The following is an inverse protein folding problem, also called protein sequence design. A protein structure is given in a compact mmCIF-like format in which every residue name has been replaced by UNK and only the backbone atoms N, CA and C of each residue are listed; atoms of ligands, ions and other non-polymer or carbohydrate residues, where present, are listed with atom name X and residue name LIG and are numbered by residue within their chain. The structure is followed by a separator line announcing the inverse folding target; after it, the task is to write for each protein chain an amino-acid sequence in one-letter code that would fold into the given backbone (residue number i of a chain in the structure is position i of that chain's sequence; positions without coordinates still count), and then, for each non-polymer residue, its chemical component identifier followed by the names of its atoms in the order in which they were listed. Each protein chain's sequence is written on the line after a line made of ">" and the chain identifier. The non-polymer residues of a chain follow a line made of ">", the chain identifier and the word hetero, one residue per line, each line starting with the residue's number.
data_IF_417731658244
#
_entry.id   IF_417731658244
#
_cell.length_a   1.000
_cell.length_b   1.000
_cell.length_c   1.000
_cell.angle_alpha   90.00
_cell.angle_beta   90.00
_cell.angle_gamma   90.00
#
_symmetry.space_group_name_H-M   'P 1'
#
loop_
_entity.id
_entity.type
_entity.pdbx_description
1 polymer ?
#
# COMPACT_ATOMS: atom_id res chain seq x y z
N UNK A 1 -13.86 -3.21 -2.68
CA UNK A 1 -12.97 -2.50 -2.29
C UNK A 1 -13.22 -1.34 -1.79
N UNK A 2 -12.75 -0.59 -0.75
CA UNK A 2 -13.09 0.56 -0.41
C UNK A 2 -12.28 2.10 -0.56
N UNK A 3 -11.34 1.75 -1.47
CA UNK A 3 -10.62 2.75 -1.81
C UNK A 3 -11.20 3.34 -3.12
N UNK A 4 -11.27 4.13 -3.55
CA UNK A 4 -12.07 5.49 -4.95
C UNK A 4 -10.48 5.96 -4.84
N UNK A 5 -10.25 6.46 -4.83
CA UNK A 5 -9.18 7.79 -5.09
C UNK A 5 -8.21 7.86 -3.82
N UNK A 6 -7.05 8.34 -4.64
CA UNK A 6 -5.50 8.70 -3.92
C UNK A 6 -5.26 9.87 -3.47
N UNK A 7 -5.30 10.96 -2.51
CA UNK A 7 -4.91 11.90 -2.34
C UNK A 7 -3.49 12.34 -2.42
N UNK A 8 -2.73 12.12 -3.51
CA UNK A 8 -1.14 13.12 -3.70
C UNK A 8 -1.31 14.14 -3.37
N UNK A 9 0.03 14.55 -2.38
CA UNK A 9 0.62 16.01 -2.93
C UNK A 9 1.81 16.08 -2.68
N UNK A 10 2.86 17.25 -2.99
CA UNK A 10 4.18 16.95 -3.09
C UNK A 10 4.83 15.92 -1.43
N UNK A 11 4.77 16.18 -0.36
CA UNK A 11 4.99 16.06 0.81
C UNK A 11 4.74 14.29 0.73
N UNK A 12 4.04 13.73 0.81
CA UNK A 12 3.87 12.30 0.54
C UNK A 12 4.39 11.90 -0.31
N UNK A 13 4.17 12.02 -1.47
CA UNK A 13 5.20 11.85 -3.10
C UNK A 13 6.54 11.73 -3.10
N UNK A 14 7.49 13.07 -2.30
CA UNK A 14 8.72 12.59 -2.04
C UNK A 14 8.70 12.09 -0.68
N UNK A 15 8.07 11.90 0.28
CA UNK A 15 8.27 10.90 1.45
C UNK A 15 8.39 9.37 1.02
N UNK A 16 7.50 8.72 -0.17
CA UNK A 16 7.49 7.56 -0.79
C UNK A 16 8.66 7.29 -1.87
N UNK A 17 9.32 8.63 -2.78
CA UNK A 17 10.26 8.50 -2.96
C UNK A 17 11.30 7.91 -2.43
N UNK A 18 12.11 8.70 -1.03
CA UNK A 18 13.26 8.13 -0.50
C UNK A 18 13.01 6.78 -0.22
N UNK A 19 11.71 5.86 -0.02
CA UNK A 19 11.86 4.88 -0.35
C UNK A 19 12.10 3.40 -1.66
N UNK A 20 11.84 4.25 -2.54
CA UNK A 20 12.01 4.19 -4.48
C UNK A 20 10.22 3.66 -4.57
N UNK A 21 9.63 4.48 -3.95
CA UNK A 21 8.31 3.90 -4.18
C UNK A 21 7.57 4.92 -5.31
N UNK A 22 6.95 4.53 -6.47
CA UNK A 22 5.84 5.79 -7.25
C UNK A 22 4.94 5.78 -6.51
N UNK A 23 4.08 6.85 -6.36
CA UNK A 23 2.49 7.09 -6.59
C UNK A 23 1.67 5.42 -7.42
N UNK A 24 2.07 5.66 -8.92
CA UNK A 24 1.72 4.67 -9.52
C UNK A 24 1.98 3.42 -8.67
N UNK A 25 2.71 3.00 -8.37
CA UNK A 25 3.27 1.83 -7.69
C UNK A 25 2.54 1.19 -6.91
N UNK A 26 1.96 2.38 -6.04
CA UNK A 26 1.41 2.36 -5.15
C UNK A 26 -0.18 1.99 -5.35
N UNK A 27 -0.84 2.81 -6.49
CA UNK A 27 -2.34 2.38 -7.05
C UNK A 27 -2.03 1.15 -7.70
N UNK A 28 -1.41 0.60 -8.39
CA UNK A 28 -0.91 -1.05 -8.92
C UNK A 28 -1.41 -1.72 -7.78
N UNK A 29 -0.75 -1.72 -6.83
CA UNK A 29 -0.84 -2.41 -5.64
C UNK A 29 -2.50 -2.30 -5.14
N UNK A 30 -2.63 -1.47 -4.56
CA UNK A 30 -4.46 -1.02 -4.52
C UNK A 30 -5.26 -1.50 -4.72
N UNK A 31 -5.26 -1.62 -6.23
CA UNK A 31 -6.12 -1.79 -7.46
C UNK A 31 -5.94 -3.48 -7.62
N UNK A 32 -4.79 -3.91 -7.47
CA UNK A 32 -5.23 -5.34 -7.50
C UNK A 32 -6.55 -5.95 -7.33
N UNK A 33 -6.84 -7.51 -7.91
CA UNK A 33 -7.85 -8.24 -7.51
C UNK A 33 -8.16 -8.49 -5.99
N UNK A 34 -6.82 -8.99 -5.45
CA UNK A 34 -7.15 -9.13 -3.96
C UNK A 34 -5.93 -8.97 -3.18
N UNK A 35 -5.86 -7.26 -2.71
CA UNK A 35 -5.01 -6.58 -2.31
C UNK A 35 -5.16 -7.05 -0.54
N UNK A 36 -3.98 -7.46 -0.01
CA UNK A 36 -4.27 -7.62 1.53
C UNK A 36 -4.39 -6.77 2.69
N UNK A 37 -5.52 -6.39 2.83
CA UNK A 37 -5.69 -5.05 3.64
C UNK A 37 -5.84 -5.43 5.15
N UNK A 38 -5.65 -5.05 5.77
CA UNK A 38 -5.07 -4.94 7.71
C UNK A 38 -5.74 -3.66 8.46
N UNK A 39 -5.93 -3.64 9.57
CA UNK A 39 -6.18 -2.54 10.46
C UNK A 39 -4.59 -2.46 10.83
N UNK A 40 -4.09 -1.54 11.19
CA UNK A 40 -3.08 -0.99 11.61
C UNK A 40 -3.05 0.34 12.73
N UNK A 41 -2.22 1.01 13.49
CA UNK A 41 -2.85 1.62 14.53
C UNK A 41 -3.04 2.99 14.80
N UNK A 42 -3.75 3.55 15.31
CA UNK A 42 -4.00 5.01 15.30
C UNK A 42 -5.02 5.57 14.08
N UNK A 43 -5.98 4.37 13.67
CA UNK A 43 -6.71 4.65 12.63
C UNK A 43 -5.81 4.54 11.15
N UNK A 44 -4.88 4.14 11.05
CA UNK A 44 -4.23 3.61 10.08
C UNK A 44 -4.87 2.35 9.11
N UNK A 45 -4.36 1.91 8.11
CA UNK A 45 -4.65 0.62 7.53
C UNK A 45 -2.94 0.45 7.09
N UNK A 46 -3.14 -0.89 6.74
CA UNK A 46 -1.86 -1.53 6.22
C UNK A 46 -2.31 -2.07 4.75
N UNK A 47 -1.52 -1.47 3.54
CA UNK A 47 -2.11 -2.67 2.38
C UNK A 47 -0.58 -3.68 2.49
N UNK A 48 -0.97 -4.67 1.58
CA UNK A 48 0.11 -5.36 1.06
C UNK A 48 0.04 -6.05 -0.40
N UNK A 49 0.39 -5.88 -0.96
CA UNK A 49 0.55 -6.56 -2.17
C UNK A 49 1.73 -6.69 -3.19
N UNK A 50 1.63 -6.74 -4.04
CA UNK A 50 2.89 -6.71 -5.60
C UNK A 50 2.19 -5.71 -6.19
N UNK A 51 3.17 -5.07 -7.10
CA UNK A 51 3.46 -4.33 -8.16
C UNK A 51 3.52 -4.92 -9.57
N UNK A 52 2.68 -4.67 -10.87
CA UNK A 52 3.34 -5.25 -11.73
C UNK A 52 4.42 -5.79 -12.21
N UNK A 53 5.00 -4.86 -12.03
CA UNK A 53 7.21 -5.21 -11.88
C UNK A 53 7.35 -6.03 -11.03
N UNK A 54 6.46 -6.74 -10.23
CA UNK A 54 7.02 -7.71 -9.21
C UNK A 54 7.93 -7.54 -7.57
N UNK A 55 7.39 -6.12 -7.42
CA UNK A 55 7.74 -5.45 -6.56
C UNK A 55 6.79 -6.05 -5.21
N UNK A 56 7.52 -6.40 -4.11
CA UNK A 56 6.47 -6.13 -2.66
C UNK A 56 6.40 -5.16 -1.70
N UNK A 57 5.38 -4.25 -1.61
CA UNK A 57 5.35 -3.36 -1.10
C UNK A 57 4.58 -3.32 0.22
N UNK A 58 4.63 -3.02 1.24
CA UNK A 58 3.95 -2.78 2.54
C UNK A 58 3.77 -1.27 2.21
N UNK A 59 2.17 -0.94 2.37
CA UNK A 59 1.55 0.53 2.12
C UNK A 59 0.92 1.01 3.34
N UNK A 60 1.36 1.68 4.32
CA UNK A 60 0.12 2.70 5.12
C UNK A 60 -0.37 4.01 4.66
N UNK A 61 -1.37 3.60 4.87
CA UNK A 61 -2.28 5.02 4.48
C UNK A 61 -3.76 5.40 5.23
N UNK A 62 -4.07 6.54 5.23
CA UNK A 62 -5.63 6.87 6.10
C UNK A 62 -6.91 6.27 5.22
N UNK A 63 -7.78 6.19 5.67
CA UNK A 63 -9.30 6.34 4.58
C UNK A 63 -9.71 7.04 5.27
N UNK A 64 -9.91 8.09 4.64
CA UNK A 64 -10.93 9.29 4.54
C UNK A 64 -12.43 8.81 4.24
N UNK A 65 -13.47 9.69 4.20
CA UNK A 65 -14.78 9.62 3.70
C UNK A 65 -15.00 9.51 2.47
N UNK A 66 -15.65 8.92 1.88
CA UNK A 66 -15.85 8.37 0.61
C UNK A 66 -14.99 8.09 -0.17
N UNK A 67 -14.07 6.98 0.70
CA UNK A 67 -12.81 6.37 -0.27
C UNK A 67 -11.97 6.92 -0.23
N UNK A 68 -11.48 8.04 -0.04
CA UNK A 68 -10.37 9.28 -0.41
C UNK A 68 -9.39 8.39 0.72
N UNK A 69 -7.82 8.18 -0.06
CA UNK A 69 -6.59 7.57 0.34
C UNK A 69 -5.55 8.33 0.39
N UNK A 70 -5.23 8.59 2.02
CA UNK A 70 -3.57 9.69 1.88
C UNK A 70 -2.72 8.04 2.84
N UNK A 71 -1.77 8.36 1.55
CA UNK A 71 -0.57 7.74 1.69
C UNK A 71 -0.06 8.22 3.16
N UNK A 72 1.00 7.33 4.27
CA UNK A 72 1.20 8.11 5.17
C UNK A 72 3.00 7.60 4.99
N UNK A 73 3.11 6.64 4.58
CA UNK A 73 4.51 5.49 3.82
C UNK A 73 4.19 4.11 2.89
N UNK A 74 5.09 3.82 1.92
CA UNK A 74 5.39 3.00 1.25
C UNK A 74 6.78 2.54 0.88
N UNK A 75 7.07 1.21 1.04
CA UNK A 75 8.38 0.65 1.31
C UNK A 75 8.13 -0.71 1.41
N UNK A 76 9.46 -1.80 0.59
CA UNK A 76 9.16 -2.43 0.06
C UNK A 76 9.24 -3.38 1.57
N UNK A 77 8.63 -5.13 1.37
CA UNK A 77 8.12 -5.44 2.09
C UNK A 77 9.93 -6.52 2.79
N UNK A 78 9.87 -6.62 4.01
CA UNK A 78 10.53 -6.92 4.68
C UNK A 78 10.57 -8.65 4.28
N UNK A 79 12.05 -9.47 4.33
CA UNK A 79 11.40 -11.34 4.15
C UNK A 79 9.95 -12.00 4.87
N UNK A 80 9.98 -11.14 6.29
CA UNK A 80 9.69 -11.98 6.84
C UNK A 80 7.71 -11.24 6.91
N UNK A 81 7.41 -10.44 6.74
CA UNK A 81 5.90 -10.36 5.87
C UNK A 81 6.06 -10.27 4.42
N UNK A 82 7.12 -10.71 3.46
CA UNK A 82 7.23 -10.75 2.05
C UNK A 82 6.72 -12.48 2.04
N UNK A 83 7.02 -13.89 3.17
CA UNK A 83 6.94 -14.59 3.69
C UNK A 83 5.87 -15.32 4.25
N UNK A 84 5.42 -14.51 4.77
CA UNK A 84 3.19 -14.31 5.34
C UNK A 84 2.61 -13.81 4.34
N UNK A 85 2.70 -12.94 3.49
CA UNK A 85 2.22 -12.42 2.06
C UNK A 85 1.58 -13.57 1.44
N UNK A 86 3.15 -14.13 0.83
CA UNK A 86 2.89 -15.36 -0.17
C UNK A 86 2.37 -16.53 0.31
N UNK A 87 2.82 -16.87 1.95
CA UNK A 87 1.58 -17.72 2.30
C UNK A 87 0.10 -17.16 2.33
N UNK A 88 -0.30 -16.40 2.37
CA UNK A 88 -1.48 -16.20 2.30
C UNK A 88 -2.04 -16.29 0.97
N UNK A 89 -1.68 -15.65 -0.15
CA UNK A 89 -1.77 -15.64 -1.69
C UNK A 89 -1.80 -17.25 -1.91
N UNK A 90 -1.22 -18.01 -1.75
CA UNK A 90 -1.21 -19.64 -1.80
C UNK A 90 -2.40 -19.93 -1.27
N UNK A 91 -3.05 -19.73 -0.61
CA UNK A 91 -4.64 -20.08 -0.04
C UNK A 91 -5.90 -19.57 -0.98
#
# INVERSE_FOLDING_TARGET
>A
MEIKEFEWDDKNIEHIAVHNVSPDEVEDVAFDDDPWVKKGSKGTRYLLGHTIAGRYLFIVYVLKVKGLVRVITAMDMDDKIKRLYKKRKAR
#
